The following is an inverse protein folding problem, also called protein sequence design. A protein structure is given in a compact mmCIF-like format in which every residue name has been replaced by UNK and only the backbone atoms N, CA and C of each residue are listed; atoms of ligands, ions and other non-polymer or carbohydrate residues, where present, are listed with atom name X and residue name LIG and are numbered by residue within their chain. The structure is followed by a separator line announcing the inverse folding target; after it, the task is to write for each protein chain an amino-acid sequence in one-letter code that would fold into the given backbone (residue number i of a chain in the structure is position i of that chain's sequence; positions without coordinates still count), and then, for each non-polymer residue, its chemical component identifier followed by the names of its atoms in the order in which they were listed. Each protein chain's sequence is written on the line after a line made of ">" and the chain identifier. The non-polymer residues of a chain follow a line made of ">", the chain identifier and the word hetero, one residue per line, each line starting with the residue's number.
data_IF_770843646594
#
_entry.id   IF_770843646594
#
_cell.length_a   1.000
_cell.length_b   1.000
_cell.length_c   1.000
_cell.angle_alpha   90.00
_cell.angle_beta   90.00
_cell.angle_gamma   90.00
#
_symmetry.space_group_name_H-M   'P 1'
#
loop_
_entity.id
_entity.type
_entity.pdbx_description
1 polymer ?
#
# COMPACT_ATOMS: atom_id res chain seq x y z
N UNK A 1 17.46 20.17 7.62
CA UNK A 1 16.35 19.70 6.24
C UNK A 1 15.69 18.23 7.19
N UNK A 2 14.36 18.65 7.24
CA UNK A 2 13.16 17.60 8.31
C UNK A 2 12.54 17.44 6.78
N UNK A 3 12.86 15.85 6.47
CA UNK A 3 12.11 14.79 6.04
C UNK A 3 11.33 14.44 6.86
N UNK A 4 9.73 14.81 6.36
CA UNK A 4 7.90 14.13 6.47
C UNK A 4 8.44 12.83 6.14
N UNK A 5 8.64 11.66 6.34
CA UNK A 5 8.05 10.55 5.90
C UNK A 5 6.53 10.61 6.50
N UNK A 6 5.87 10.28 5.22
CA UNK A 6 4.65 9.68 6.12
C UNK A 6 4.06 8.35 5.03
N UNK A 7 3.83 7.33 6.30
CA UNK A 7 3.29 5.98 5.66
C UNK A 7 1.76 6.17 5.41
N UNK A 8 1.59 5.16 4.71
CA UNK A 8 0.28 4.84 4.53
C UNK A 8 -1.04 5.76 3.75
N UNK A 9 0.13 6.57 2.86
CA UNK A 9 -0.68 7.55 1.70
C UNK A 9 -0.32 6.98 0.45
N UNK A 10 -1.92 6.34 -0.16
CA UNK A 10 -2.28 5.68 -1.24
C UNK A 10 -2.92 6.70 -2.05
N UNK A 11 -2.50 6.12 -3.50
CA UNK A 11 -3.35 6.99 -4.54
C UNK A 11 -3.20 5.62 -5.93
N UNK A 12 -4.88 5.76 -6.41
CA UNK A 12 -4.55 4.96 -8.07
C UNK A 12 -3.92 6.28 -8.98
N UNK A 13 -3.04 5.73 -9.90
CA UNK A 13 -2.93 6.69 -10.95
C UNK A 13 -3.64 6.87 -12.31
N UNK A 14 -4.35 8.26 -12.97
CA UNK A 14 -4.75 7.85 -14.08
C UNK A 14 -4.01 8.00 -15.44
N UNK A 15 -2.68 8.25 -15.19
CA UNK A 15 -1.57 8.42 -16.32
C UNK A 15 -0.34 7.43 -15.91
N UNK A 16 0.33 6.68 -16.74
CA UNK A 16 1.49 5.92 -16.48
C UNK A 16 2.75 7.02 -15.94
N UNK A 17 3.11 6.80 -14.50
CA UNK A 17 3.92 7.57 -14.29
C UNK A 17 5.48 6.60 -13.28
N UNK A 18 6.39 7.01 -13.00
CA UNK A 18 7.34 6.63 -12.38
C UNK A 18 7.60 7.35 -11.08
N UNK A 19 7.84 6.80 -10.11
CA UNK A 19 8.32 6.82 -8.52
C UNK A 19 9.62 6.62 -7.95
N UNK A 20 10.00 7.65 -7.21
CA UNK A 20 11.34 7.23 -6.58
C UNK A 20 11.05 5.91 -5.41
N UNK A 21 12.36 5.87 -5.12
CA UNK A 21 12.73 5.08 -3.46
C UNK A 21 11.67 4.93 -2.95
N UNK A 22 11.21 5.92 -2.17
CA UNK A 22 10.42 6.19 -1.62
C UNK A 22 8.84 5.58 -1.45
N UNK A 23 8.39 4.97 -2.58
CA UNK A 23 7.07 4.61 -3.25
C UNK A 23 7.21 3.59 -3.69
N UNK A 24 6.10 3.06 -3.76
CA UNK A 24 6.13 2.28 -4.39
C UNK A 24 4.70 1.52 -5.18
N UNK A 25 4.63 0.94 -5.98
CA UNK A 25 3.52 0.23 -7.06
C UNK A 25 3.29 -1.22 -6.50
N UNK A 26 1.69 -1.33 -6.17
CA UNK A 26 1.04 -2.58 -5.95
C UNK A 26 0.04 -3.15 -7.13
N UNK A 27 0.37 -4.18 -7.59
CA UNK A 27 -0.18 -4.74 -8.55
C UNK A 27 -1.01 -6.09 -8.29
N UNK A 28 -2.18 -5.87 -7.96
CA UNK A 28 -3.33 -7.14 -7.46
C UNK A 28 -2.96 -8.40 -8.52
N UNK A 29 -2.99 -9.64 -8.10
CA UNK A 29 -3.10 -11.04 -8.65
C UNK A 29 -4.13 -11.14 -9.54
N UNK A 30 -5.41 -10.94 -8.87
CA UNK A 30 -6.80 -10.76 -9.64
C UNK A 30 -7.17 -9.34 -9.17
N UNK A 31 -7.82 -8.71 -10.44
CA UNK A 31 -8.22 -7.35 -10.85
C UNK A 31 -8.94 -7.22 -11.79
N UNK A 32 -10.43 -8.44 -11.69
CA UNK A 32 -11.76 -8.13 -12.71
C UNK A 32 -12.67 -6.67 -12.27
N UNK A 33 -12.25 -6.18 -13.02
CA UNK A 33 -13.24 -4.62 -13.38
C UNK A 33 -12.62 -3.28 -12.37
N UNK A 34 -11.01 -3.75 -12.02
CA UNK A 34 -10.63 -3.30 -10.79
C UNK A 34 -11.10 -3.34 -9.35
N UNK A 35 -12.10 -4.03 -9.65
CA UNK A 35 -12.57 -4.53 -8.08
C UNK A 35 -11.91 -4.47 -6.79
N UNK A 36 -10.40 -5.50 -7.29
CA UNK A 36 -9.34 -5.54 -6.16
C UNK A 36 -8.73 -4.61 -6.00
N UNK A 37 -8.64 -3.63 -7.02
CA UNK A 37 -7.32 -2.36 -6.84
C UNK A 37 -8.33 -1.39 -6.05
N UNK A 38 -9.86 -1.19 -6.01
CA UNK A 38 -10.28 -0.36 -5.34
C UNK A 38 -10.11 -0.86 -3.78
N UNK A 39 -10.77 -2.18 -3.43
CA UNK A 39 -10.69 -2.66 -2.43
C UNK A 39 -9.33 -2.52 -1.67
N UNK A 40 -8.29 -2.56 -2.30
CA UNK A 40 -6.93 -2.49 -1.42
C UNK A 40 -6.38 -0.69 -1.35
N UNK A 41 -6.96 0.07 -2.06
CA UNK A 41 -7.24 1.41 -2.24
C UNK A 41 -7.87 1.62 -0.51
N UNK A 42 -9.27 1.56 -0.55
CA UNK A 42 -9.59 1.62 0.93
C UNK A 42 -8.63 0.81 2.42
N UNK A 43 -8.41 -0.38 2.01
CA UNK A 43 -8.04 -0.92 2.98
C UNK A 43 -5.99 -0.97 3.03
N UNK A 44 -5.17 -0.61 2.19
CA UNK A 44 -4.28 -1.12 2.02
C UNK A 44 -3.70 0.77 3.29
N UNK A 45 -4.65 2.17 3.34
CA UNK A 45 -3.84 2.74 4.21
C UNK A 45 -4.08 3.01 6.22
N UNK A 46 -4.96 1.50 5.97
CA UNK A 46 -5.21 1.20 6.99
C UNK A 46 -4.57 0.25 7.17
N UNK A 47 -3.91 -0.79 7.02
CA UNK A 47 -2.97 -2.07 7.13
C UNK A 47 -1.75 -1.64 7.45
N UNK A 48 -1.13 -0.31 6.85
CA UNK A 48 -0.02 -0.56 6.50
C UNK A 48 0.64 1.12 8.06
N UNK A 49 -0.79 1.56 8.04
CA UNK A 49 -0.77 2.36 9.55
C UNK A 49 -0.62 1.07 10.64
N UNK A 50 -0.99 0.28 10.77
CA UNK A 50 -1.29 -0.81 11.28
C UNK A 50 -0.32 -1.62 11.90
N UNK A 51 0.47 -2.09 10.73
CA UNK A 51 1.55 -3.17 11.04
C UNK A 51 2.73 -2.91 11.27
N UNK A 52 3.90 -3.83 11.62
CA UNK A 52 5.36 -3.27 12.58
C UNK A 52 5.91 -2.43 11.51
N UNK A 53 6.61 -1.76 11.99
CA UNK A 53 7.10 -0.49 11.08
C UNK A 53 9.04 -0.88 11.66
N UNK A 54 10.03 -0.99 10.60
CA UNK A 54 11.46 -0.91 11.13
C UNK A 54 11.64 0.55 11.36
N UNK A 55 12.28 0.68 12.51
CA UNK A 55 13.28 1.56 13.32
C UNK A 55 13.80 2.36 11.91
N UNK A 56 14.10 3.50 11.66
CA UNK A 56 15.25 4.12 10.46
C UNK A 56 15.48 5.15 11.17
N UNK A 57 16.85 5.60 11.03
CA UNK A 57 17.62 6.76 11.24
C UNK A 57 16.40 8.49 11.23
N UNK A 58 15.92 7.98 10.30
CA UNK A 58 14.68 9.23 9.83
C UNK A 58 13.39 8.71 9.80
N UNK A 59 12.88 7.91 10.78
CA UNK A 59 11.49 7.74 11.09
C UNK A 59 11.17 6.06 11.03
N UNK A 60 9.88 5.68 11.28
CA UNK A 60 9.37 4.38 10.98
C UNK A 60 9.49 4.38 9.51
N UNK A 61 9.92 3.34 8.52
CA UNK A 61 10.02 2.61 7.92
C UNK A 61 8.71 1.37 7.01
N UNK A 62 8.57 1.35 6.54
CA UNK A 62 7.65 -0.11 5.99
C UNK A 62 8.22 -0.30 4.41
N UNK A 63 8.86 -1.41 4.40
CA UNK A 63 9.77 -2.07 3.39
C UNK A 63 8.75 -2.78 2.51
N UNK A 64 9.92 -2.64 1.50
CA UNK A 64 8.91 -4.12 0.07
C UNK A 64 8.54 -5.41 1.24
N UNK A 65 9.56 -5.88 1.78
CA UNK A 65 9.50 -7.13 2.64
C UNK A 65 8.82 -7.38 3.05
N UNK A 66 8.42 -6.30 4.76
CA UNK A 66 7.67 -6.07 5.53
C UNK A 66 5.91 -5.71 5.09
N UNK A 67 6.00 -4.93 3.60
CA UNK A 67 4.56 -4.88 3.03
C UNK A 67 4.42 -6.38 2.17
N UNK A 68 5.23 -7.53 1.73
CA UNK A 68 4.74 -8.40 1.21
C UNK A 68 4.57 -9.36 2.72
N UNK A 69 4.37 -9.18 3.80
CA UNK A 69 4.29 -10.01 5.05
C UNK A 69 2.75 -9.54 5.33
N UNK A 70 2.43 -8.41 4.82
CA UNK A 70 1.11 -7.83 5.60
C UNK A 70 0.24 -9.07 5.41
N UNK A 71 -0.54 -9.35 6.36
CA UNK A 71 -1.74 -9.87 6.40
C UNK A 71 -2.89 -9.31 5.63
N UNK A 72 -4.00 -9.29 4.59
CA UNK A 72 -5.32 -8.56 4.57
C UNK A 72 -6.24 -9.56 4.61
N UNK A 73 -7.56 -8.97 4.95
CA UNK A 73 -8.37 -9.54 4.66
C UNK A 73 -8.92 -9.58 3.01
N UNK A 74 -9.25 -10.49 2.44
CA UNK A 74 -9.56 -10.83 1.42
C UNK A 74 -10.61 -11.50 1.40
N UNK A 75 -11.73 -10.75 1.02
CA UNK A 75 -12.99 -11.56 0.75
C UNK A 75 -13.27 -12.10 -0.43
N UNK A 76 -14.49 -12.65 -0.83
CA UNK A 76 -14.99 -13.31 -2.04
C UNK A 76 -15.23 -11.85 -3.13
N UNK A 77 -14.44 -12.10 -4.29
CA UNK A 77 -14.75 -10.82 -5.40
C UNK A 77 -16.16 -9.96 -5.55
N UNK A 78 -17.01 -11.04 -5.04
CA UNK A 78 -18.41 -10.60 -4.42
C UNK A 78 -18.45 -9.75 -3.50
N UNK A 79 -17.67 -9.77 -2.75
CA UNK A 79 -17.97 -8.88 -1.12
C UNK A 79 -16.91 -7.88 -1.63
N UNK A 80 -16.47 -7.44 -2.28
CA UNK A 80 -15.41 -6.38 -2.54
C UNK A 80 -15.18 -4.88 -3.12
N UNK A 81 -17.23 -5.46 -3.87
CA UNK A 81 -17.26 -4.46 -4.60
C UNK A 81 -17.98 -3.37 -4.19
#
# INVERSE_FOLDING_TARGET
>A
MSFKLSIGKVCILDVPAVHNEAKISIFPFINKDYITRDYLYYLLPIISTMGEFTPAIKGKTLNKTLINELKIPLPPLSEQS
#
